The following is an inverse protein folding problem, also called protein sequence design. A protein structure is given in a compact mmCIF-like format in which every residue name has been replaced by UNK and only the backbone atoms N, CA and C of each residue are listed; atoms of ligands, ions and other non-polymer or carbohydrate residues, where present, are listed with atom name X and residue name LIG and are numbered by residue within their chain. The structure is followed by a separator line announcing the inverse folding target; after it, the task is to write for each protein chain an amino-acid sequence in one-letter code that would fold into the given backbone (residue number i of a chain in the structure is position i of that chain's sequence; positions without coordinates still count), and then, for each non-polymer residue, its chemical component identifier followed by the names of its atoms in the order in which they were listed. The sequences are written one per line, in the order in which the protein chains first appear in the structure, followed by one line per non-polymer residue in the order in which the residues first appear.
data_IF_351596904463
#
_entry.id   IF_351596904463
#
_cell.length_a   1.000
_cell.length_b   1.000
_cell.length_c   1.000
_cell.angle_alpha   90.00
_cell.angle_beta   90.00
_cell.angle_gamma   90.00
#
_symmetry.space_group_name_H-M   'P 1'
#
loop_
_entity.id
_entity.type
_entity.pdbx_description
1 polymer ?
#
# COMPACT_ATOMS: atom_id res chain seq x y z
N UNK A 1 9.91 -11.52 -2.71
CA UNK A 1 8.87 -12.42 -1.81
C UNK A 1 9.94 -12.59 -0.81
N UNK A 2 11.01 -13.04 -1.08
CA UNK A 2 12.49 -13.70 -0.19
C UNK A 2 12.94 -12.41 0.67
N UNK A 3 12.99 -10.95 0.14
CA UNK A 3 13.84 -10.17 0.92
C UNK A 3 12.81 -9.55 2.14
N UNK A 4 11.98 -9.82 1.66
CA UNK A 4 10.59 -9.05 3.00
C UNK A 4 10.86 -10.25 4.19
N UNK A 5 10.72 -11.22 3.97
CA UNK A 5 10.40 -12.49 4.76
C UNK A 5 11.96 -12.13 5.85
N UNK A 6 13.19 -11.94 5.45
CA UNK A 6 14.52 -11.77 6.54
C UNK A 6 14.53 -10.47 6.82
N UNK A 7 13.89 -9.46 6.61
CA UNK A 7 14.05 -8.18 7.20
C UNK A 7 14.03 -8.55 9.12
N UNK A 8 12.93 -8.97 9.15
CA UNK A 8 12.97 -9.73 11.05
C UNK A 8 13.90 -9.83 11.19
N UNK A 9 14.51 -11.36 10.59
CA UNK A 9 15.21 -12.09 11.29
C UNK A 9 16.60 -11.35 11.39
N UNK A 10 16.85 -10.49 10.10
CA UNK A 10 18.22 -9.54 10.24
C UNK A 10 18.28 -8.52 11.03
N UNK A 11 17.08 -8.21 11.69
CA UNK A 11 17.08 -7.02 12.48
C UNK A 11 17.60 -7.84 14.15
N UNK A 12 17.41 -8.73 14.27
CA UNK A 12 17.47 -9.18 15.55
C UNK A 12 18.90 -10.09 14.97
N UNK A 13 19.37 -10.44 14.37
CA UNK A 13 20.79 -10.58 14.56
C UNK A 13 21.38 -9.68 14.75
N UNK A 14 21.04 -8.68 13.61
CA UNK A 14 22.13 -7.28 14.50
C UNK A 14 22.12 -6.44 15.77
N UNK A 15 20.62 -7.07 16.32
CA UNK A 15 20.36 -6.24 17.25
C UNK A 15 21.48 -7.51 18.50
N UNK A 16 21.38 -8.69 18.61
CA UNK A 16 21.87 -9.51 19.09
C UNK A 16 23.61 -9.03 18.74
N UNK A 17 24.13 -8.75 17.69
CA UNK A 17 25.83 -8.58 17.69
C UNK A 17 26.13 -7.33 18.29
N UNK A 18 25.37 -6.48 18.08
CA UNK A 18 25.12 -5.05 18.83
C UNK A 18 24.83 -4.85 20.49
N UNK A 19 24.48 -5.65 20.96
CA UNK A 19 23.36 -5.71 22.22
C UNK A 19 23.97 -4.72 22.98
N UNK A 20 25.35 -4.78 23.37
CA UNK A 20 25.76 -3.94 24.38
C UNK A 20 26.00 -2.53 24.46
N UNK A 21 26.07 -1.98 23.01
CA UNK A 21 26.26 -0.74 22.06
C UNK A 21 24.58 -0.21 22.27
N UNK A 22 24.17 -1.21 22.00
CA UNK A 22 22.51 -0.46 22.34
C UNK A 22 22.03 -0.16 22.87
N UNK A 23 22.36 -1.13 24.54
CA UNK A 23 22.09 -0.87 26.05
C UNK A 23 22.55 0.54 26.03
N UNK A 24 23.53 0.83 26.08
CA UNK A 24 24.90 1.75 26.35
C UNK A 24 24.01 2.67 25.83
N UNK A 25 23.97 3.30 24.75
CA UNK A 25 23.49 4.32 23.67
C UNK A 25 22.32 4.53 23.26
N UNK A 26 21.71 3.42 23.04
CA UNK A 26 20.45 3.93 22.19
C UNK A 26 19.06 3.06 23.22
N UNK A 27 19.36 2.47 24.14
CA UNK A 27 18.25 2.06 24.70
C UNK A 27 17.16 3.42 25.48
N UNK A 28 16.05 4.03 25.06
CA UNK A 28 15.62 5.17 26.07
C UNK A 28 15.06 4.59 27.58
N UNK A 29 15.04 3.77 27.66
CA UNK A 29 15.03 3.20 29.00
C UNK A 29 15.92 2.87 30.01
N UNK A 30 17.68 3.40 29.15
CA UNK A 30 18.13 3.19 30.06
C UNK A 30 18.56 3.40 31.76
N UNK A 31 18.16 4.43 31.68
CA UNK A 31 17.82 4.83 33.01
C UNK A 31 16.81 4.41 34.28
N UNK A 32 16.16 3.40 33.64
CA UNK A 32 15.13 2.48 34.47
C UNK A 32 15.19 0.71 34.22
N UNK A 33 16.24 0.37 35.32
CA UNK A 33 16.72 -0.78 35.60
C UNK A 33 15.91 -1.56 36.03
N UNK A 34 14.78 -0.67 37.13
CA UNK A 34 13.68 -1.92 37.13
C UNK A 34 13.38 -2.25 36.20
N UNK A 35 13.05 -1.75 35.03
CA UNK A 35 12.03 -2.17 33.59
C UNK A 35 12.62 -3.75 33.04
N UNK A 36 14.01 -4.28 33.36
CA UNK A 36 15.06 -4.68 32.93
C UNK A 36 14.81 -4.66 31.22
N UNK A 37 14.42 -3.73 30.77
CA UNK A 37 14.62 -3.41 29.09
C UNK A 37 15.58 -4.22 28.50
N UNK A 38 16.79 -3.88 28.47
CA UNK A 38 17.84 -4.61 27.89
C UNK A 38 17.66 -4.27 26.45
N UNK A 39 17.47 -2.97 25.95
CA UNK A 39 17.70 -2.53 24.88
C UNK A 39 16.45 -2.98 23.53
N UNK A 40 15.61 -3.74 24.61
CA UNK A 40 14.15 -4.26 23.60
C UNK A 40 12.86 -2.85 23.35
N UNK A 41 13.51 -1.88 23.93
CA UNK A 41 12.72 -0.82 23.11
C UNK A 41 13.22 0.07 21.94
N UNK A 42 14.21 -0.29 21.90
CA UNK A 42 14.64 -0.25 20.20
C UNK A 42 14.85 -0.96 19.19
N UNK A 43 14.88 -2.35 19.47
CA UNK A 43 14.38 -3.53 18.88
C UNK A 43 12.57 -3.43 17.93
N UNK A 44 12.06 -3.04 19.04
CA UNK A 44 10.70 -3.30 19.17
C UNK A 44 10.57 -1.95 17.90
N UNK A 45 10.89 -0.52 18.17
CA UNK A 45 11.22 0.58 17.17
C UNK A 45 11.52 -0.12 16.08
N UNK A 46 12.45 -0.37 15.85
CA UNK A 46 13.35 -0.94 14.27
C UNK A 46 12.10 -2.03 13.65
N UNK A 47 11.60 -3.06 14.70
CA UNK A 47 10.60 -3.60 13.92
C UNK A 47 9.27 -3.01 13.76
N UNK A 48 8.57 -2.31 14.20
CA UNK A 48 7.79 -1.41 14.24
C UNK A 48 7.98 -0.38 12.59
N UNK A 49 9.32 0.28 12.64
CA UNK A 49 9.49 0.82 11.17
C UNK A 49 9.52 0.09 10.29
N UNK A 50 9.81 -0.96 10.58
CA UNK A 50 9.82 -2.05 8.84
C UNK A 50 8.52 -2.09 8.84
N UNK A 51 7.96 -2.97 9.74
CA UNK A 51 6.05 -2.82 9.39
C UNK A 51 6.19 -1.75 8.45
N UNK A 52 5.82 -0.61 9.13
CA UNK A 52 4.86 0.33 8.56
C UNK A 52 5.75 0.87 7.32
N UNK A 53 6.75 0.40 7.12
CA UNK A 53 7.00 0.50 5.55
C UNK A 53 6.71 -0.40 4.69
N UNK A 54 6.32 -1.53 4.78
CA UNK A 54 5.77 -2.72 4.30
C UNK A 54 4.22 -2.30 4.26
N UNK A 55 3.86 -1.87 5.39
CA UNK A 55 2.29 -1.17 4.96
C UNK A 55 2.17 -0.22 3.59
N UNK A 56 3.03 0.92 3.63
CA UNK A 56 3.25 1.96 2.98
C UNK A 56 2.90 1.56 1.40
N UNK A 57 4.22 0.77 1.31
CA UNK A 57 4.40 -0.25 0.01
C UNK A 57 3.39 -1.10 -0.29
N UNK A 58 2.60 -1.65 0.28
CA UNK A 58 1.31 -2.36 -0.01
C UNK A 58 0.24 -1.78 -0.50
N UNK A 59 0.37 -0.46 -0.30
CA UNK A 59 -0.61 0.52 0.11
C UNK A 59 -0.24 1.29 -1.57
N UNK A 60 0.84 1.20 -2.40
CA UNK A 60 1.49 2.09 -3.47
C UNK A 60 1.25 0.75 -4.41
N UNK A 61 1.49 -0.33 -4.14
CA UNK A 61 1.36 -1.40 -5.13
C UNK A 61 -0.28 -1.56 -5.23
N UNK A 62 -1.15 -1.52 -4.10
CA UNK A 62 -2.97 -1.75 -4.84
C UNK A 62 -3.37 -0.90 -5.33
N UNK A 63 -2.72 0.58 -4.87
CA UNK A 63 -2.77 1.87 -5.85
C UNK A 63 -2.86 1.63 -7.63
N UNK A 64 -1.37 1.43 -8.04
CA UNK A 64 -1.13 1.17 -9.17
C UNK A 64 -1.84 -0.02 -9.74
N UNK A 65 -1.62 -1.03 -9.22
CA UNK A 65 -3.02 -2.20 -9.89
C UNK A 65 -4.35 -1.81 -9.74
N UNK A 66 -4.87 -0.94 -9.39
CA UNK A 66 -6.21 -0.38 -9.78
C UNK A 66 -6.22 0.99 -10.81
N UNK A 67 -5.04 1.48 -10.26
CA UNK A 67 -5.18 2.37 -11.76
C UNK A 67 -4.87 1.61 -13.34
N UNK A 68 -4.13 0.53 -13.33
CA UNK A 68 -3.30 -0.61 -14.05
C UNK A 68 -4.77 -0.86 -14.91
N UNK A 69 -5.93 -1.12 -14.47
CA UNK A 69 -6.94 -1.83 -14.66
C UNK A 69 -7.85 -0.50 -15.64
N UNK A 70 -7.23 0.61 -15.81
CA UNK A 70 -7.88 1.70 -16.60
C UNK A 70 -7.17 1.57 -17.86
N UNK A 71 -6.12 1.07 -18.68
CA UNK A 71 -5.33 1.24 -19.35
C UNK A 71 -4.88 0.05 -20.49
N UNK A 72 -6.55 -0.85 -20.46
CA UNK A 72 -6.29 -1.84 -21.32
C UNK A 72 -6.85 -1.33 -23.19
N UNK A 73 -6.31 0.25 -23.11
CA UNK A 73 -6.75 0.52 -24.08
C UNK A 73 -5.61 0.20 -25.21
N UNK A 74 -5.98 -0.58 -26.76
CA UNK A 74 -4.49 -1.34 -27.33
C UNK A 74 -4.10 0.03 -27.87
N UNK A 75 -2.85 -0.33 -28.10
CA UNK A 75 -1.88 1.03 -28.52
C UNK A 75 -2.68 1.17 -29.71
N UNK A 76 -2.47 2.62 -29.97
CA UNK A 76 -3.30 3.02 -31.32
C UNK A 76 -1.76 3.32 -32.05
N UNK A 77 -1.75 2.21 -32.60
CA UNK A 77 -0.33 2.28 -33.90
C UNK A 77 -0.71 3.17 -35.08
N UNK A 78 -0.58 4.63 -34.72
CA UNK A 78 -0.47 5.41 -35.88
C UNK A 78 0.54 5.14 -36.37
N UNK A 79 0.69 5.01 -37.93
CA UNK A 79 1.29 5.04 -38.68
C UNK A 79 1.50 6.48 -39.36
N UNK A 80 2.65 7.26 -39.25
CA UNK A 80 2.47 9.01 -39.47
C UNK A 80 2.92 8.80 -40.57
N UNK A 81 2.64 9.00 -42.00
CA UNK A 81 3.09 9.11 -43.30
C UNK A 81 2.53 10.75 -43.36
N UNK A 82 4.03 11.57 -43.47
CA UNK A 82 4.04 12.66 -43.47
C UNK A 82 3.61 13.41 -44.54
N UNK A 83 2.27 13.75 -44.72
CA UNK A 83 1.19 14.75 -46.11
C UNK A 83 1.27 16.00 -45.47
N UNK A 84 1.02 17.55 -45.40
CA UNK A 84 1.17 18.75 -44.47
C UNK A 84 -0.36 19.14 -45.46
N UNK A 85 -1.78 18.38 -44.93
CA UNK A 85 -2.21 19.05 -45.05
C UNK A 85 -3.37 18.84 -43.73
N UNK A 86 -3.53 20.05 -42.50
CA UNK A 86 -3.93 19.82 -41.32
C UNK A 86 -5.22 20.64 -41.27
N UNK A 87 -6.25 19.55 -41.67
CA UNK A 87 -7.74 19.51 -41.61
C UNK A 87 -8.19 18.89 -40.36
N UNK A 88 -8.64 20.10 -39.63
CA UNK A 88 -9.07 19.75 -38.08
C UNK A 88 -10.92 19.41 -38.53
N UNK A 89 -11.24 18.05 -38.11
CA UNK A 89 -12.31 17.28 -37.99
C UNK A 89 -12.67 17.10 -36.55
N UNK A 90 -13.50 18.17 -36.44
CA UNK A 90 -13.98 17.83 -34.98
C UNK A 90 -14.82 16.34 -34.77
N UNK A 91 -13.86 15.67 -33.79
CA UNK A 91 -14.40 14.33 -33.44
C UNK A 91 -15.49 14.71 -32.98
N UNK A 92 -16.62 13.72 -33.38
CA UNK A 92 -18.43 13.70 -32.71
C UNK A 92 -17.75 13.37 -31.62
N UNK A 93 -18.75 13.73 -30.49
CA UNK A 93 -18.71 13.26 -28.97
C UNK A 93 -19.17 12.06 -29.02
N UNK A 94 -17.85 11.06 -28.18
CA UNK A 94 -17.97 9.87 -27.70
C UNK A 94 -18.99 9.77 -26.72
N UNK A 95 -20.36 9.26 -27.16
CA UNK A 95 -21.06 8.80 -25.95
C UNK A 95 -20.84 7.63 -25.83
N UNK A 96 -20.44 8.18 -24.43
CA UNK A 96 -20.37 6.65 -23.42
C UNK A 96 -21.71 6.38 -23.29
N UNK A 97 -22.21 5.14 -23.16
CA UNK A 97 -23.07 4.32 -22.62
C UNK A 97 -22.78 3.53 -21.81
N UNK A 98 -22.58 4.46 -20.09
CA UNK A 98 -22.65 3.26 -19.01
C UNK A 98 -23.93 2.77 -18.75
N UNK A 99 -23.70 1.52 -18.54
CA UNK A 99 -24.46 0.49 -17.90
C UNK A 99 -23.73 -0.07 -16.93
N UNK A 100 -24.66 0.50 -15.92
CA UNK A 100 -24.28 0.48 -14.45
C UNK A 100 -25.04 -1.47 -13.76
N UNK A 101 -23.86 -2.22 -14.23
CA UNK A 101 -23.70 -3.35 -14.47
C UNK A 101 -24.15 -3.81 -12.29
N UNK A 102 -24.19 -2.81 -11.13
CA UNK A 102 -24.78 -2.71 -10.11
C UNK A 102 -25.83 -2.70 -9.40
N UNK A 103 -26.88 -2.84 -10.67
CA UNK A 103 -28.07 -2.51 -10.05
C UNK A 103 -28.70 -4.01 -10.13
N UNK A 104 -28.35 -4.71 -9.20
CA UNK A 104 -29.41 -5.55 -8.19
C UNK A 104 -28.56 -5.33 -7.28
N UNK A 105 -28.58 -4.83 -6.00
CA UNK A 105 -28.66 -4.59 -4.36
C UNK A 105 -29.89 -4.76 -4.25
N UNK A 106 -31.00 -5.79 -4.94
CA UNK A 106 -31.43 -6.36 -3.77
C UNK A 106 -31.44 -5.55 -2.32
N UNK A 107 -31.97 -4.34 -2.17
CA UNK A 107 -32.14 -3.78 -0.97
C UNK A 107 -32.89 -4.90 0.12
N UNK A 108 -31.46 -5.48 1.23
CA UNK A 108 -31.88 -5.98 2.72
C UNK A 108 -32.83 -5.39 3.26
N UNK A 109 -34.03 -4.54 2.96
CA UNK A 109 -35.00 -4.27 3.82
C UNK A 109 -34.72 -4.62 5.28
N UNK A 110 -34.50 -6.11 5.82
CA UNK A 110 -34.66 -6.65 7.09
C UNK A 110 -33.25 -6.93 8.04
N UNK A 111 -32.20 -5.63 8.35
CA UNK A 111 -31.10 -5.63 8.96
C UNK A 111 -31.62 -4.54 9.72
N UNK A 112 -32.37 -4.25 10.72
CA UNK A 112 -32.73 -3.80 11.95
C UNK A 112 -33.51 -3.02 12.35
N UNK A 113 -34.73 -3.68 13.20
CA UNK A 113 -35.55 -3.14 14.07
C UNK A 113 -35.60 -3.00 15.44
N UNK A 114 -35.85 -2.09 16.39
CA UNK A 114 -35.11 -1.96 17.49
C UNK A 114 -36.42 -3.01 18.23
N UNK A 115 -36.34 -3.07 19.62
CA UNK A 115 -37.12 -4.25 20.28
C UNK A 115 -38.55 -3.50 20.28
N UNK A 116 -39.33 -3.91 20.28
CA UNK A 116 -41.04 -3.82 20.20
C UNK A 116 -40.95 -3.63 22.35
N UNK A 117 -41.15 -2.66 22.63
CA UNK A 117 -41.77 -3.07 24.24
C UNK A 117 -43.25 -3.65 24.17
#
# INVERSE_FOLDING_TARGET
MLVKACVIPLLYLDFEIRRDYIIANLCENRNRPQLNCNGKCYLAKKIAEAKKQEEKQAESDFLAKLLAVSTDMPPLTSTYNNTNEFNFTFLKPVKFSFQNQFVSFNHIQDIFHPPLA
#
